data_IF_685111145048
#
_entry.id   IF_685111145048
#
_cell.length_a   1.000
_cell.length_b   1.000
_cell.length_c   1.000
_cell.angle_alpha   90.00
_cell.angle_beta   90.00
_cell.angle_gamma   90.00
#
_symmetry.space_group_name_H-M   'P 1'
#
loop_
_entity.id
_entity.type
_entity.pdbx_description
1 polymer ?
#
# COMPACT_ATOMS: atom_id res chain seq x y z
N UNK A 1 57.49 21.68 48.09
CA UNK A 1 56.58 20.48 48.26
C UNK A 1 55.02 20.49 47.80
N UNK A 2 54.78 20.48 46.28
CA UNK A 2 53.74 20.75 45.84
C UNK A 2 53.88 19.82 44.24
N UNK A 3 54.31 18.81 44.28
CA UNK A 3 54.72 18.14 42.89
C UNK A 3 54.32 16.46 43.20
N UNK A 4 53.74 16.46 44.40
CA UNK A 4 53.74 14.56 44.34
C UNK A 4 52.25 14.53 44.82
N UNK A 5 51.03 15.50 44.47
CA UNK A 5 50.00 15.17 44.74
C UNK A 5 48.98 14.60 43.34
N UNK A 6 49.63 14.96 41.93
CA UNK A 6 48.65 15.08 40.67
C UNK A 6 48.87 13.38 40.14
N UNK A 7 49.88 12.83 40.99
CA UNK A 7 49.90 11.47 40.14
C UNK A 7 48.93 10.03 40.81
N UNK A 8 48.01 10.50 41.44
CA UNK A 8 47.36 9.42 41.77
C UNK A 8 46.14 9.40 41.30
N UNK A 9 45.90 10.36 40.76
CA UNK A 9 44.65 10.64 39.98
C UNK A 9 43.83 10.05 38.82
N UNK A 10 44.98 9.24 38.08
CA UNK A 10 44.92 8.64 36.58
C UNK A 10 44.50 7.29 36.98
N UNK A 11 44.57 6.69 37.85
CA UNK A 11 45.01 4.81 37.86
C UNK A 11 43.35 5.02 37.67
N UNK A 12 42.14 5.21 37.86
CA UNK A 12 40.83 4.11 38.34
C UNK A 12 39.87 4.57 37.08
N UNK A 13 40.14 4.81 36.05
CA UNK A 13 39.28 4.37 34.83
C UNK A 13 39.60 2.88 33.64
N UNK A 14 39.31 1.92 34.88
CA UNK A 14 39.59 0.90 34.30
C UNK A 14 38.93 0.21 34.37
N UNK A 15 38.11 -0.61 33.33
CA UNK A 15 37.34 -1.26 32.66
C UNK A 15 35.95 -1.60 33.23
N UNK A 16 34.91 -0.72 32.92
CA UNK A 16 33.39 -1.49 32.67
C UNK A 16 33.58 -1.98 31.22
N UNK A 17 34.08 -2.84 31.07
CA UNK A 17 33.62 -3.80 29.52
C UNK A 17 32.00 -3.99 29.94
N UNK A 18 31.26 -3.26 29.19
CA UNK A 18 30.49 -4.03 29.32
C UNK A 18 30.04 -4.99 28.09
N UNK A 19 29.62 -5.93 28.05
CA UNK A 19 29.48 -6.68 27.49
C UNK A 19 28.25 -6.92 26.54
N UNK A 20 28.42 -5.98 25.16
CA UNK A 20 27.23 -5.69 24.36
C UNK A 20 26.81 -7.06 24.29
N UNK A 21 25.69 -7.99 25.05
CA UNK A 21 24.76 -9.00 24.51
C UNK A 21 24.27 -9.10 23.25
N UNK A 22 25.11 -9.65 22.69
CA UNK A 22 23.85 -9.58 21.03
C UNK A 22 23.17 -10.31 21.13
N UNK A 23 21.91 -9.48 21.12
CA UNK A 23 20.75 -9.91 20.75
C UNK A 23 20.83 -10.74 19.56
N UNK A 24 20.69 -11.75 18.86
CA UNK A 24 20.31 -12.30 17.88
C UNK A 24 19.15 -12.11 17.55
N UNK A 25 19.16 -10.75 17.22
CA UNK A 25 17.52 -10.51 16.28
C UNK A 25 17.27 -11.44 15.47
N UNK A 26 16.04 -12.50 15.51
CA UNK A 26 15.97 -13.50 14.62
C UNK A 26 15.62 -12.21 13.12
N UNK A 27 16.79 -13.32 11.98
CA UNK A 27 16.78 -12.44 10.86
C UNK A 27 15.42 -12.63 10.49
N UNK A 28 14.20 -11.45 10.58
CA UNK A 28 13.57 -11.58 9.52
C UNK A 28 13.27 -12.01 8.11
N UNK A 29 13.28 -13.14 8.13
CA UNK A 29 13.45 -13.89 6.48
C UNK A 29 12.82 -13.01 5.88
N UNK A 30 13.42 -11.81 5.17
CA UNK A 30 13.02 -11.17 4.29
C UNK A 30 11.97 -11.97 3.03
N UNK A 31 10.75 -12.20 2.96
CA UNK A 31 10.05 -12.36 2.39
C UNK A 31 10.05 -12.50 0.97
N UNK A 32 11.18 -12.75 -0.22
CA UNK A 32 11.33 -11.94 -1.89
C UNK A 32 9.92 -12.71 -1.94
N UNK A 33 9.02 -11.38 -2.55
CA UNK A 33 8.22 -11.68 -3.92
C UNK A 33 8.14 -11.37 -5.41
N UNK A 34 8.18 -11.95 -6.23
CA UNK A 34 8.53 -12.22 -7.30
C UNK A 34 7.31 -11.16 -7.86
N UNK A 35 7.79 -9.75 -8.07
CA UNK A 35 6.39 -8.65 -8.28
C UNK A 35 7.60 -8.60 -9.61
N UNK A 36 6.50 -8.20 -11.00
CA UNK A 36 7.08 -7.68 -11.84
C UNK A 36 5.82 -6.23 -13.00
N UNK A 37 6.14 -5.54 -13.26
CA UNK A 37 5.26 -4.22 -13.99
C UNK A 37 4.92 -5.23 -15.35
N UNK A 38 3.37 -4.99 -15.50
CA UNK A 38 2.30 -5.22 -16.52
C UNK A 38 1.40 -3.75 -17.11
N UNK A 39 1.38 -3.96 -17.84
CA UNK A 39 0.29 -2.84 -18.49
C UNK A 39 -1.06 -3.39 -18.96
N UNK A 40 -1.69 -2.54 -17.45
CA UNK A 40 -3.68 -2.83 -18.17
C UNK A 40 -4.26 -2.31 -19.09
N UNK A 41 -5.01 -2.08 -19.77
CA UNK A 41 -5.86 -0.73 -20.39
C UNK A 41 -6.90 -0.21 -19.81
N UNK A 42 -6.60 0.73 -19.17
CA UNK A 42 -7.85 2.00 -18.52
C UNK A 42 -8.51 2.84 -19.71
N UNK A 43 -9.64 2.53 -19.51
CA UNK A 43 -10.47 3.44 -20.13
C UNK A 43 -10.81 5.07 -19.74
N UNK A 44 -10.30 5.66 -19.82
CA UNK A 44 -10.41 7.26 -19.19
C UNK A 44 -11.43 8.14 -20.21
N UNK A 45 -11.67 8.68 -19.56
CA UNK A 45 -12.71 9.93 -20.22
C UNK A 45 -13.22 11.19 -19.14
N UNK A 46 -13.58 12.38 -19.95
CA UNK A 46 -14.08 13.69 -18.55
C UNK A 46 -15.08 13.24 -17.59
N UNK A 47 -14.81 13.90 -16.38
CA UNK A 47 -15.56 13.23 -15.10
C UNK A 47 -16.74 13.39 -15.22
N UNK A 48 -17.65 13.91 -16.48
CA UNK A 48 -18.96 13.63 -16.54
C UNK A 48 -19.56 13.06 -17.24
N UNK A 49 -18.56 12.18 -18.59
CA UNK A 49 -18.85 11.17 -19.10
C UNK A 49 -18.69 9.72 -18.49
N UNK A 50 -18.16 9.91 -17.18
CA UNK A 50 -17.87 8.72 -16.27
C UNK A 50 -19.19 9.26 -15.06
N UNK A 51 -19.16 10.00 -15.12
CA UNK A 51 -20.27 10.19 -14.21
C UNK A 51 -22.11 10.13 -14.46
N UNK A 52 -21.97 10.24 -15.62
CA UNK A 52 -23.25 9.94 -16.83
C UNK A 52 -23.00 7.80 -16.68
N UNK A 53 -22.00 7.43 -17.17
CA UNK A 53 -22.14 6.12 -17.06
C UNK A 53 -21.91 5.07 -15.83
N UNK A 54 -21.75 6.11 -14.80
CA UNK A 54 -22.19 5.43 -13.46
C UNK A 54 -23.64 5.22 -13.24
N UNK A 55 -24.21 6.49 -13.03
CA UNK A 55 -25.77 6.94 -13.24
C UNK A 55 -26.50 5.74 -13.78
N UNK A 56 -26.15 5.61 -15.21
CA UNK A 56 -26.80 4.95 -16.49
C UNK A 56 -26.63 2.93 -16.24
N UNK A 57 -26.00 2.87 -15.58
CA UNK A 57 -25.50 1.08 -15.18
C UNK A 57 -26.34 0.78 -13.55
N UNK A 58 -26.57 2.40 -12.76
CA UNK A 58 -26.89 1.77 -11.71
C UNK A 58 -25.95 1.68 -10.44
N UNK A 59 -24.57 2.06 -10.67
CA UNK A 59 -23.52 1.73 -9.78
C UNK A 59 -23.75 2.51 -8.92
N UNK A 60 -23.56 2.14 -7.37
CA UNK A 60 -23.02 2.52 -6.03
C UNK A 60 -21.56 2.30 -5.66
N UNK A 61 -21.01 3.66 -4.83
CA UNK A 61 -19.73 3.47 -4.24
C UNK A 61 -20.02 2.75 -3.57
N UNK A 62 -18.92 1.88 -3.19
CA UNK A 62 -18.79 0.70 -2.06
C UNK A 62 -17.85 1.14 -1.31
N UNK A 63 -16.47 1.15 -1.83
CA UNK A 63 -15.38 1.59 -1.28
C UNK A 63 -14.73 2.38 -1.88
N UNK A 64 -13.74 3.58 -1.20
CA UNK A 64 -12.74 4.35 -1.39
C UNK A 64 -11.29 4.09 -0.82
N UNK A 65 -10.35 3.77 -1.79
CA UNK A 65 -9.03 3.91 -1.42
C UNK A 65 -8.21 4.79 -1.61
N UNK A 66 -6.68 4.99 -1.11
CA UNK A 66 -6.05 5.73 -2.01
C UNK A 66 -4.21 5.53 -2.08
N UNK A 67 -4.37 6.06 -3.01
CA UNK A 67 -3.33 5.03 -3.80
C UNK A 67 -1.68 6.19 -3.26
N UNK A 68 -0.49 5.92 -2.30
CA UNK A 68 -0.02 6.62 -1.77
C UNK A 68 1.67 6.65 -2.38
N UNK A 69 2.14 7.62 -2.55
CA UNK A 69 3.99 7.90 -3.06
C UNK A 69 4.53 6.60 -2.81
N UNK A 70 5.23 5.84 -3.57
CA UNK A 70 5.94 4.38 -2.87
C UNK A 70 5.70 3.16 -2.76
N UNK A 71 3.86 3.35 -2.10
CA UNK A 71 3.14 2.27 -1.47
C UNK A 71 2.75 2.78 0.25
N UNK A 72 3.83 4.09 0.49
CA UNK A 72 3.50 4.18 1.78
C UNK A 72 2.70 4.23 2.82
N UNK A 73 2.44 4.33 3.55
CA UNK A 73 1.06 4.31 4.43
C UNK A 73 0.57 5.75 4.86
N UNK A 74 2.18 6.73 4.74
CA UNK A 74 2.50 7.92 5.23
C UNK A 74 2.75 9.25 3.90
N UNK A 75 3.01 8.18 2.47
CA UNK A 75 3.31 8.83 1.57
C UNK A 75 1.59 10.09 1.29
N UNK A 76 2.28 10.86 0.24
CA UNK A 76 1.56 11.79 -0.75
C UNK A 76 0.38 10.87 -1.42
N UNK A 77 -0.93 11.41 -1.08
CA UNK A 77 -2.04 10.71 -2.16
C UNK A 77 -1.17 10.87 -3.84
N UNK A 78 -1.32 10.45 -4.61
CA UNK A 78 -1.68 10.55 -5.94
C UNK A 78 -2.34 10.09 -6.73
N UNK A 79 -2.95 8.57 -6.29
CA UNK A 79 -4.68 8.66 -7.05
C UNK A 79 -5.22 8.54 -5.77
N UNK A 80 -6.72 8.47 -6.51
CA UNK A 80 -7.78 7.79 -5.67
C UNK A 80 -8.37 6.70 -6.58
N UNK A 81 -8.93 5.55 -5.52
CA UNK A 81 -10.07 4.38 -6.62
C UNK A 81 -11.16 4.58 -5.94
N UNK A 82 -12.47 4.22 -6.08
CA UNK A 82 -13.41 4.16 -5.94
C UNK A 82 -13.99 2.90 -6.35
N UNK A 83 -14.33 2.05 -5.74
CA UNK A 83 -15.00 0.73 -5.99
C UNK A 83 -16.70 1.03 -5.94
N UNK A 84 -17.42 0.59 -7.28
CA UNK A 84 -18.71 0.21 -7.25
C UNK A 84 -19.68 -0.81 -7.84
N UNK A 85 -20.19 -1.26 -7.29
CA UNK A 85 -21.28 -1.97 -7.32
C UNK A 85 -22.52 -1.69 -7.83
N UNK A 86 -23.07 -2.70 -8.97
CA UNK A 86 -24.76 -2.44 -9.52
C UNK A 86 -25.75 -3.23 -9.73
N UNK A 87 -26.76 -3.53 -8.93
CA UNK A 87 -27.72 -4.65 -8.73
C UNK A 87 -27.90 -5.57 -9.83
N UNK A 88 -26.92 -5.37 -10.90
CA UNK A 88 -26.32 -7.03 -11.08
C UNK A 88 -25.70 -7.34 -11.40
N UNK A 89 -24.80 -7.20 -10.19
CA UNK A 89 -23.40 -7.63 -10.26
C UNK A 89 -22.57 -7.68 -10.71
N UNK A 90 -22.40 -6.32 -11.18
CA UNK A 90 -21.05 -5.65 -12.01
C UNK A 90 -20.52 -5.04 -10.68
N UNK A 91 -18.66 -5.20 -10.90
CA UNK A 91 -18.19 -4.31 -10.21
C UNK A 91 -17.51 -3.26 -10.91
N UNK A 92 -16.64 -2.08 -10.68
CA UNK A 92 -15.90 -1.12 -11.34
C UNK A 92 -15.30 -0.79 -10.20
N UNK A 93 -13.86 -0.66 -11.26
CA UNK A 93 -12.38 0.25 -10.02
C UNK A 93 -12.48 1.70 -10.83
N UNK A 94 -12.57 2.43 -10.62
CA UNK A 94 -12.79 4.08 -11.10
C UNK A 94 -11.39 4.47 -10.34
N UNK A 95 -10.72 5.11 -10.80
CA UNK A 95 -9.27 5.98 -10.62
C UNK A 95 -9.58 7.31 -11.00
N UNK A 96 -9.07 8.13 -10.11
CA UNK A 96 -8.61 9.32 -9.98
C UNK A 96 -7.51 10.21 -9.83
N UNK A 97 -6.73 11.13 -10.30
CA UNK A 97 -5.81 11.73 -9.91
C UNK A 97 -6.00 13.34 -10.11
N UNK A 98 -5.42 13.94 -8.51
CA UNK A 98 -5.50 15.30 -8.33
C UNK A 98 -4.97 16.28 -9.20
N UNK A 99 -3.79 15.83 -10.72
CA UNK A 99 -3.51 16.35 -10.99
C UNK A 99 -4.54 16.63 -12.78
N UNK A 100 -5.02 15.05 -12.50
CA UNK A 100 -6.26 14.87 -13.86
C UNK A 100 -7.33 15.69 -13.88
N UNK A 101 -8.08 15.92 -14.97
CA UNK A 101 -9.86 16.10 -15.18
C UNK A 101 -10.28 14.83 -15.36
N UNK A 102 -9.80 13.82 -15.94
CA UNK A 102 -10.60 12.89 -16.27
C UNK A 102 -10.39 11.76 -15.60
N UNK A 103 -11.41 10.91 -15.56
CA UNK A 103 -11.54 9.42 -14.70
C UNK A 103 -11.09 8.51 -15.26
N UNK A 104 -10.27 7.27 -14.99
CA UNK A 104 -10.29 6.08 -15.61
C UNK A 104 -10.59 4.71 -14.63
N UNK A 105 -11.31 4.71 -15.83
CA UNK A 105 -11.95 3.25 -15.00
C UNK A 105 -11.10 1.89 -15.61
N UNK A 106 -10.17 1.41 -14.38
CA UNK A 106 -9.78 0.84 -14.24
C UNK A 106 -9.24 -1.12 -14.94
N UNK A 107 -11.02 -0.84 -14.47
CA UNK A 107 -11.92 -2.50 -14.71
C UNK A 107 -12.98 -2.65 -14.27
N UNK A 108 -13.84 -3.54 -15.36
CA UNK A 108 -14.81 -4.09 -15.27
C UNK A 108 -15.45 -5.23 -14.75
N UNK A 109 -15.98 -5.88 -14.25
CA UNK A 109 -16.73 -6.89 -14.18
C UNK A 109 -17.54 -7.45 -14.28
N UNK A 110 -18.23 -8.98 -14.05
CA UNK A 110 -19.35 -9.32 -14.35
C UNK A 110 -19.46 -10.96 -12.98
N UNK A 111 -20.94 -10.86 -13.09
CA UNK A 111 -21.29 -12.14 -12.13
C UNK A 111 -20.15 -12.02 -10.63
N UNK A 112 -20.26 -11.05 -9.96
CA UNK A 112 -19.42 -10.36 -8.55
C UNK A 112 -20.35 -11.48 -7.74
N UNK A 113 -19.08 -12.11 -7.06
CA UNK A 113 -19.83 -13.40 -5.77
C UNK A 113 -18.91 -12.70 -4.66
N UNK A 114 -19.98 -12.24 -4.01
CA UNK A 114 -19.56 -11.20 -2.49
C UNK A 114 -18.75 -12.41 -1.40
N UNK A 115 -19.23 -13.32 -1.81
CA UNK A 115 -18.84 -14.70 -0.53
C UNK A 115 -17.46 -15.44 -1.12
N UNK A 116 -16.49 -15.04 -0.47
CA UNK A 116 -14.84 -15.79 -1.33
C UNK A 116 -15.18 -17.35 -1.08
N UNK A 117 -15.55 -17.69 0.30
CA UNK A 117 -16.12 -19.31 -0.03
C UNK A 117 -16.35 -20.19 -0.79
N UNK A 118 -17.23 -19.08 -2.25
CA UNK A 118 -17.92 -19.74 -3.37
C UNK A 118 -16.56 -19.60 -4.34
N UNK A 119 -15.40 -19.04 -4.36
CA UNK A 119 -14.40 -19.64 -5.46
C UNK A 119 -13.87 -20.68 -4.90
N UNK A 120 -14.02 -21.55 -5.45
CA UNK A 120 -12.99 -23.21 -5.30
C UNK A 120 -11.67 -22.28 -5.69
N UNK A 121 -10.72 -23.00 -5.07
CA UNK A 121 -9.48 -22.51 -5.01
C UNK A 121 -8.74 -23.72 -6.25
N UNK A 122 -8.89 -23.49 -7.28
CA UNK A 122 -8.46 -24.43 -8.53
C UNK A 122 -9.13 -23.98 -9.89
N UNK A 123 -10.16 -22.80 -9.59
CA UNK A 123 -10.38 -22.31 -11.35
C UNK A 123 -9.17 -21.59 -11.74
N UNK A 124 -8.83 -22.74 -12.86
CA UNK A 124 -7.87 -22.35 -14.19
C UNK A 124 -9.00 -21.35 -15.11
N UNK A 125 -8.61 -19.98 -15.07
CA UNK A 125 -8.56 -19.64 -16.60
C UNK A 125 -8.10 -19.69 -17.59
#
# INVERSE_FOLDING_TARGET
>A
MQKLLITILVSLFLSTSISAENHLQPEQEKETFNFYWTQMPAVCAPREDIAAWIVKHDFTPVSVSYGRENGQQQGQVVYVVTVYISPDYQMAAIAETPTSPDLCVLFRTFDLQLNPNLVKPGLSL
#
